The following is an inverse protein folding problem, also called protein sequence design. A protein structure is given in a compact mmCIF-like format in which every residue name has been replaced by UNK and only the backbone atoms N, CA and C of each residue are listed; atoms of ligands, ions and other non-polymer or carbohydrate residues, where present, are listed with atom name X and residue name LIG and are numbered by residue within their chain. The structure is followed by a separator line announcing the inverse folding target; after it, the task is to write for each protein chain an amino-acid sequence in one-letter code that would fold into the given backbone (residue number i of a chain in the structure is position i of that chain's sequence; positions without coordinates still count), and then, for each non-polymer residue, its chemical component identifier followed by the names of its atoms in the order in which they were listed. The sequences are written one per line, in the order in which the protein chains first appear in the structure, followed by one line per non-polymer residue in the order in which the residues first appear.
data_IF_980508877370
#
_entry.id   IF_980508877370
#
_cell.length_a   1.000
_cell.length_b   1.000
_cell.length_c   1.000
_cell.angle_alpha   90.00
_cell.angle_beta   90.00
_cell.angle_gamma   90.00
#
_symmetry.space_group_name_H-M   'P 1'
#
loop_
_entity.id
_entity.type
_entity.pdbx_description
1 polymer ?
#
# COMPACT_ATOMS: atom_id res chain seq x y z
N UNK A 1 9.42 -17.16 -25.59
CA UNK A 1 9.88 -16.18 -25.22
C UNK A 1 9.47 -16.04 -23.55
N UNK A 2 9.92 -15.73 -22.43
CA UNK A 2 8.98 -15.99 -21.22
C UNK A 2 8.37 -14.81 -20.94
N UNK A 3 6.97 -14.86 -20.49
CA UNK A 3 6.45 -13.68 -20.37
C UNK A 3 6.93 -12.89 -18.91
N UNK A 4 6.34 -11.39 -19.06
CA UNK A 4 7.60 -10.57 -18.25
C UNK A 4 7.05 -10.80 -16.83
N UNK A 5 5.46 -11.59 -16.67
CA UNK A 5 4.96 -11.76 -14.80
C UNK A 5 5.45 -13.04 -14.65
N UNK A 6 6.41 -13.55 -15.57
CA UNK A 6 7.36 -15.13 -14.99
C UNK A 6 8.09 -14.71 -13.79
N UNK A 7 8.80 -13.75 -13.56
CA UNK A 7 9.43 -13.51 -12.65
C UNK A 7 8.74 -12.83 -11.47
N UNK A 8 7.44 -12.89 -11.85
CA UNK A 8 6.65 -12.29 -10.17
C UNK A 8 5.81 -13.58 -9.52
N UNK A 9 5.75 -14.55 -10.59
CA UNK A 9 4.69 -15.57 -10.05
C UNK A 9 4.70 -15.81 -8.53
N UNK A 10 6.20 -16.25 -7.82
CA UNK A 10 6.52 -16.80 -6.46
C UNK A 10 5.59 -15.53 -5.87
N UNK A 11 5.95 -14.24 -6.02
CA UNK A 11 5.71 -12.80 -4.78
C UNK A 11 4.06 -12.94 -5.25
N UNK A 12 3.41 -12.85 -5.99
CA UNK A 12 1.97 -13.53 -6.78
C UNK A 12 1.62 -14.38 -5.65
N UNK A 13 2.09 -15.83 -5.67
CA UNK A 13 1.49 -16.57 -4.51
C UNK A 13 1.56 -16.83 -3.60
N UNK A 14 2.99 -15.93 -2.87
CA UNK A 14 2.97 -15.92 -1.64
C UNK A 14 2.05 -14.41 -1.08
N UNK A 15 1.55 -13.22 -1.68
CA UNK A 15 0.32 -12.84 -1.41
C UNK A 15 -1.07 -13.26 -1.59
N UNK A 16 -0.66 -14.19 -2.29
CA UNK A 16 -2.37 -15.58 -2.77
C UNK A 16 -2.30 -15.79 -1.05
N UNK A 17 -1.43 -16.54 -0.77
CA UNK A 17 -1.38 -17.31 0.47
C UNK A 17 -1.78 -16.21 1.83
N UNK A 18 -1.24 -15.04 1.92
CA UNK A 18 -1.11 -13.63 3.02
C UNK A 18 -2.57 -13.35 2.81
N UNK A 19 -3.00 -13.19 1.55
CA UNK A 19 -4.46 -13.02 1.46
C UNK A 19 -5.63 -13.92 2.17
N UNK A 20 -5.53 -14.83 1.59
CA UNK A 20 -6.23 -16.25 2.37
C UNK A 20 -5.67 -16.27 3.58
N UNK A 21 -4.71 -16.03 4.48
CA UNK A 21 -4.48 -15.94 5.62
C UNK A 21 -5.17 -14.48 6.62
N UNK A 22 -5.10 -13.59 5.61
CA UNK A 22 -5.90 -12.30 6.57
C UNK A 22 -7.36 -12.15 5.90
N UNK A 23 -7.90 -13.21 5.43
CA UNK A 23 -9.72 -13.28 5.25
C UNK A 23 -10.03 -14.42 6.15
N UNK A 24 -9.21 -15.10 6.96
CA UNK A 24 -9.28 -16.62 7.49
C UNK A 24 -8.57 -17.64 7.28
N UNK A 25 -9.04 -18.21 6.32
CA UNK A 25 -8.85 -19.88 5.71
C UNK A 25 -9.13 -20.05 4.33
N UNK A 26 -8.68 -20.91 3.47
CA UNK A 26 -9.43 -21.06 1.99
C UNK A 26 -10.76 -21.42 2.30
N UNK A 27 -11.47 -22.04 3.34
CA UNK A 27 -12.59 -22.36 3.07
C UNK A 27 -13.84 -20.50 3.18
N UNK A 28 -13.46 -20.27 4.38
CA UNK A 28 -13.94 -18.70 4.36
C UNK A 28 -13.51 -17.68 3.14
N UNK A 29 -12.31 -17.93 2.13
CA UNK A 29 -12.17 -16.94 1.33
C UNK A 29 -13.37 -17.70 -0.09
N UNK A 30 -13.53 -19.34 0.00
CA UNK A 30 -14.79 -19.74 -0.97
C UNK A 30 -15.62 -19.53 -0.57
N UNK A 31 -16.27 -18.84 0.54
CA UNK A 31 -17.88 -18.27 0.78
C UNK A 31 -17.85 -17.30 0.32
N UNK A 32 -17.12 -16.00 -0.27
CA UNK A 32 -17.57 -15.10 -0.97
C UNK A 32 -16.68 -14.52 -1.92
N UNK A 33 -15.63 -15.48 -2.75
CA UNK A 33 -15.37 -15.85 -3.79
C UNK A 33 -15.80 -16.80 -5.02
N UNK A 34 -16.27 -16.29 -6.06
CA UNK A 34 -16.68 -17.11 -7.38
C UNK A 34 -15.89 -18.79 -7.37
N UNK A 35 -14.79 -18.45 -6.53
CA UNK A 35 -13.96 -19.91 -6.34
C UNK A 35 -13.58 -21.18 -5.65
N UNK A 36 -13.94 -22.22 -5.92
CA UNK A 36 -13.60 -23.47 -5.26
C UNK A 36 -12.51 -23.52 -4.55
N UNK A 37 -12.67 -23.68 -2.66
CA UNK A 37 -11.24 -23.92 -2.24
C UNK A 37 -9.92 -24.60 -2.70
N UNK A 38 -10.39 -25.47 -3.23
CA UNK A 38 -9.06 -26.27 -3.81
C UNK A 38 -8.73 -25.44 -5.30
N UNK A 39 -9.22 -24.54 -5.65
CA UNK A 39 -8.86 -23.50 -7.01
C UNK A 39 -7.87 -22.35 -6.11
N UNK A 40 -8.36 -22.00 -4.96
CA UNK A 40 -7.43 -21.40 -4.24
C UNK A 40 -6.05 -22.10 -3.50
N UNK A 41 -6.30 -22.82 -3.10
CA UNK A 41 -5.15 -23.54 -2.43
C UNK A 41 -4.70 -23.99 -3.87
N UNK A 42 -4.89 -24.36 -5.09
CA UNK A 42 -4.00 -24.16 -6.14
C UNK A 42 -3.62 -22.99 -6.72
N UNK A 43 -4.09 -21.85 -6.51
CA UNK A 43 -3.39 -20.25 -7.02
C UNK A 43 -2.23 -19.92 -6.02
N UNK A 44 -2.12 -20.56 -4.69
CA UNK A 44 -1.21 -20.12 -3.84
C UNK A 44 -0.15 -21.39 -3.93
N UNK A 45 -0.02 -22.42 -4.66
CA UNK A 45 0.25 -23.70 -4.51
C UNK A 45 1.79 -22.79 -5.86
N UNK A 46 2.85 -23.20 -5.00
CA UNK A 46 4.39 -22.86 -5.99
C UNK A 46 4.49 -23.90 -7.24
N UNK A 47 3.51 -25.07 -7.02
CA UNK A 47 4.02 -26.34 -7.68
C UNK A 47 2.86 -26.22 -8.86
N UNK A 48 1.96 -25.39 -8.56
CA UNK A 48 0.90 -25.28 -9.59
C UNK A 48 0.86 -24.18 -10.55
N UNK A 49 0.65 -24.10 -12.08
CA UNK A 49 0.89 -23.22 -12.99
C UNK A 49 0.03 -22.26 -12.47
N UNK A 50 -1.37 -22.66 -12.01
CA UNK A 50 -2.38 -21.57 -11.76
C UNK A 50 -2.07 -20.50 -10.79
N UNK A 51 -2.54 -19.04 -11.27
CA UNK A 51 -2.62 -18.37 -10.02
C UNK A 51 -3.64 -17.50 -10.50
N UNK A 52 -4.30 -16.44 -9.37
CA UNK A 52 -5.54 -15.88 -8.95
C UNK A 52 -5.61 -14.88 -9.96
N UNK A 53 -7.04 -14.98 -10.35
CA UNK A 53 -7.83 -14.12 -11.07
C UNK A 53 -8.23 -12.89 -10.89
N UNK A 54 -7.94 -11.60 -11.57
CA UNK A 54 -7.95 -10.49 -11.36
C UNK A 54 -9.44 -10.01 -10.37
N UNK A 55 -10.41 -11.10 -10.43
CA UNK A 55 -11.71 -10.80 -10.01
C UNK A 55 -11.59 -11.65 -8.83
N UNK A 56 -11.00 -12.51 -8.78
CA UNK A 56 -10.80 -13.07 -7.36
C UNK A 56 -10.06 -12.75 -6.66
N UNK A 57 -8.74 -12.03 -7.30
CA UNK A 57 -7.80 -10.85 -6.07
C UNK A 57 -8.86 -9.60 -5.58
N UNK A 58 -9.66 -9.05 -6.83
CA UNK A 58 -10.33 -8.26 -5.44
C UNK A 58 -11.41 -8.59 -5.00
N UNK A 59 -12.07 -9.38 -5.04
CA UNK A 59 -12.93 -9.98 -3.73
C UNK A 59 -12.00 -10.36 -2.79
N UNK A 60 -11.04 -10.58 -2.35
CA UNK A 60 -9.99 -11.17 -1.42
C UNK A 60 -9.62 -9.86 -0.70
N UNK A 61 -8.61 -8.91 -1.64
CA UNK A 61 -8.38 -7.67 -0.39
C UNK A 61 -9.59 -7.17 -0.53
N UNK A 62 -10.99 -7.30 -1.36
CA UNK A 62 -11.99 -6.48 -0.41
C UNK A 62 -12.12 -6.90 0.75
N UNK A 63 -12.25 -8.36 1.16
CA UNK A 63 -12.32 -9.08 2.51
C UNK A 63 -11.45 -8.41 3.67
N UNK A 64 -10.70 -9.07 2.51
CA UNK A 64 -9.34 -8.34 3.91
C UNK A 64 -9.33 -7.05 4.05
N UNK A 65 -9.91 -6.13 3.88
CA UNK A 65 -9.81 -5.01 3.84
C UNK A 65 -8.34 -4.06 3.48
N UNK A 66 -7.58 -4.73 3.23
CA UNK A 66 -6.26 -4.04 2.88
C UNK A 66 -5.67 -4.63 1.27
N UNK A 67 -5.06 -3.62 1.01
CA UNK A 67 -4.72 -3.86 -1.36
C UNK A 67 -4.18 -5.28 -0.94
N UNK A 68 -3.63 -6.44 -0.50
CA UNK A 68 -2.21 -7.31 -0.78
C UNK A 68 -1.94 -7.93 -2.03
N UNK A 69 -2.77 -7.90 -2.93
CA UNK A 69 -2.90 -8.62 -4.16
C UNK A 69 -2.59 -7.43 -4.75
N UNK A 70 -3.62 -6.10 -4.45
CA UNK A 70 -3.21 -5.21 -5.65
C UNK A 70 -1.77 -4.58 -5.34
N UNK A 71 -1.19 -4.51 -4.40
CA UNK A 71 0.23 -4.02 -3.77
C UNK A 71 0.81 -4.89 -4.87
N UNK A 72 0.88 -6.19 -4.69
CA UNK A 72 1.98 -6.91 -5.67
C UNK A 72 2.10 -7.06 -7.04
N UNK A 73 0.69 -6.32 -7.64
CA UNK A 73 0.31 -6.12 -9.05
C UNK A 73 1.35 -4.30 -9.32
N UNK A 74 1.11 -3.98 -8.32
CA UNK A 74 1.24 -2.63 -8.18
C UNK A 74 3.02 -2.46 -8.72
N UNK A 75 3.90 -3.25 -7.85
CA UNK A 75 4.77 -3.52 -7.18
C UNK A 75 5.20 -3.76 -8.59
N UNK A 76 5.03 -5.09 -8.95
CA UNK A 76 5.55 -5.74 -10.19
C UNK A 76 5.68 -4.81 -11.26
N UNK A 77 4.50 -4.08 -11.48
CA UNK A 77 4.46 -2.69 -12.58
C UNK A 77 5.30 -1.32 -11.97
N UNK A 78 6.10 -1.44 -11.04
CA UNK A 78 6.86 -0.20 -10.70
C UNK A 78 6.19 1.11 -10.23
N UNK A 79 4.76 0.66 -9.54
CA UNK A 79 3.57 1.41 -9.31
C UNK A 79 3.79 1.13 -7.38
N UNK A 80 3.32 2.38 -6.74
CA UNK A 80 2.50 2.18 -5.67
C UNK A 80 0.99 2.28 -5.31
N UNK A 81 0.35 1.44 -4.67
CA UNK A 81 -0.71 1.29 -4.17
C UNK A 81 -1.41 3.15 -3.26
N UNK A 82 -2.20 3.76 -3.58
CA UNK A 82 -2.48 4.90 -3.01
C UNK A 82 -4.59 4.38 -2.91
N UNK A 83 -4.85 4.29 -1.65
CA UNK A 83 -6.03 4.34 -1.07
C UNK A 83 -6.67 5.33 -1.47
N UNK A 84 -7.65 5.08 -2.39
CA UNK A 84 -9.02 6.32 -2.73
C UNK A 84 -9.85 7.02 -1.62
N UNK A 85 -9.78 6.17 -0.58
CA UNK A 85 -10.52 6.23 0.92
C UNK A 85 -9.53 6.06 1.90
N UNK A 86 -9.19 7.24 2.69
CA UNK A 86 -8.31 7.48 3.54
C UNK A 86 -9.12 8.01 4.99
N UNK A 87 -10.11 7.05 5.46
CA UNK A 87 -10.94 7.81 6.65
C UNK A 87 -11.39 8.94 6.80
N UNK A 88 -11.15 10.04 7.87
CA UNK A 88 -11.59 11.55 8.36
C UNK A 88 -9.94 11.72 8.13
N UNK A 89 -8.98 11.14 7.48
CA UNK A 89 -7.66 12.11 7.02
C UNK A 89 -7.54 13.60 6.82
N UNK A 90 -7.62 14.59 7.80
CA UNK A 90 -7.39 16.35 7.60
C UNK A 90 -6.39 16.36 6.94
N UNK A 91 -6.61 17.14 5.43
CA UNK A 91 -5.41 17.57 4.46
C UNK A 91 -4.60 18.38 5.38
N UNK A 92 -5.13 19.38 5.95
CA UNK A 92 -4.61 20.54 6.97
C UNK A 92 -3.07 20.14 7.98
N UNK A 93 -4.26 18.88 8.77
CA UNK A 93 -3.00 17.58 9.42
C UNK A 93 -2.48 16.99 9.07
N UNK A 94 -2.75 16.44 8.45
CA UNK A 94 -1.20 15.66 7.54
C UNK A 94 -0.46 16.29 7.15
N UNK A 95 -0.71 17.41 5.81
CA UNK A 95 0.41 18.70 5.73
C UNK A 95 1.19 18.92 6.76
N UNK A 96 0.63 19.89 7.85
CA UNK A 96 1.32 19.99 9.17
C UNK A 96 2.06 18.67 9.29
N UNK A 97 1.69 17.49 9.53
CA UNK A 97 2.34 16.46 9.82
C UNK A 97 3.61 16.15 9.32
N UNK A 98 3.49 16.11 7.44
CA UNK A 98 4.15 16.51 7.12
C UNK A 98 5.61 16.77 6.57
N UNK A 99 4.97 18.50 6.93
CA UNK A 99 6.29 19.46 7.07
C UNK A 99 7.29 18.74 8.44
N UNK A 100 6.84 18.72 9.39
CA UNK A 100 7.56 18.30 10.33
C UNK A 100 8.50 16.98 10.15
N UNK A 101 8.18 15.78 9.73
CA UNK A 101 8.28 14.55 9.64
C UNK A 101 9.56 14.51 8.38
N UNK A 102 8.88 15.29 7.03
CA UNK A 102 9.96 15.34 6.34
C UNK A 102 11.51 16.84 6.62
N UNK A 103 11.14 17.28 7.38
CA UNK A 103 12.31 18.09 7.45
C UNK A 103 13.66 17.31 8.58
N UNK A 104 12.95 16.32 9.33
CA UNK A 104 13.61 15.47 10.17
C UNK A 104 14.38 14.72 9.26
N UNK A 105 13.55 14.08 7.93
CA UNK A 105 14.05 13.04 7.06
C UNK A 105 15.56 13.78 6.38
N UNK A 106 14.85 15.07 5.60
CA UNK A 106 15.90 16.02 5.02
C UNK A 106 17.12 16.09 5.67
N UNK A 107 16.96 16.49 6.82
CA UNK A 107 17.96 16.87 7.63
C UNK A 107 19.26 15.72 8.02
N UNK A 108 18.31 14.99 8.12
CA UNK A 108 19.03 13.11 8.15
C UNK A 108 19.85 13.24 7.21
N UNK A 109 19.11 13.17 6.02
CA UNK A 109 19.60 12.81 4.31
C UNK A 109 21.02 13.84 4.39
N UNK A 110 20.70 15.12 4.40
CA UNK A 110 22.13 16.51 4.45
C UNK A 110 22.95 15.51 5.15
N UNK A 111 23.02 14.99 6.82
CA UNK A 111 23.96 14.50 7.29
C UNK A 111 24.66 13.60 6.70
N UNK A 112 24.04 12.72 6.42
CA UNK A 112 24.60 11.22 5.46
C UNK A 112 25.10 11.84 4.13
N UNK A 113 24.67 12.58 3.75
CA UNK A 113 25.28 13.18 2.22
C UNK A 113 26.68 13.66 2.94
N UNK A 114 26.95 13.90 3.55
CA UNK A 114 28.56 14.72 3.61
C UNK A 114 29.50 13.97 3.36
N UNK A 115 29.56 12.46 3.25
CA UNK A 115 30.87 11.93 3.21
C UNK A 115 30.48 11.25 2.14
N UNK A 116 29.40 11.34 1.01
CA UNK A 116 28.94 10.51 -0.13
C UNK A 116 29.03 8.95 -0.34
N UNK A 117 28.41 8.32 1.14
CA UNK A 117 28.54 6.84 0.92
C UNK A 117 27.43 6.84 2.33
N UNK A 118 26.61 5.75 1.88
CA UNK A 118 25.40 5.61 2.86
C UNK A 118 25.74 3.88 3.60
N UNK A 119 26.39 3.95 4.94
CA UNK A 119 26.61 3.33 5.69
C UNK A 119 25.10 1.96 6.12
N UNK A 120 25.07 0.96 6.37
CA UNK A 120 24.23 0.18 7.26
C UNK A 120 23.58 0.93 8.18
N UNK A 121 24.50 1.84 9.13
CA UNK A 121 24.04 2.10 10.28
C UNK A 121 22.96 3.72 9.85
N UNK A 122 23.55 4.31 8.94
CA UNK A 122 22.84 5.59 8.04
C UNK A 122 21.48 4.66 7.14
N UNK A 123 21.60 3.87 6.62
CA UNK A 123 20.24 3.09 5.83
C UNK A 123 19.58 2.81 6.88
N UNK A 124 19.65 1.86 8.01
CA UNK A 124 18.88 1.79 9.28
C UNK A 124 17.88 2.60 9.95
N UNK A 125 18.77 4.14 10.00
CA UNK A 125 18.49 5.40 10.48
C UNK A 125 17.37 5.98 9.76
N UNK A 126 17.41 6.17 8.35
CA UNK A 126 17.14 6.75 7.47
C UNK A 126 15.79 6.48 6.83
N UNK A 127 16.14 4.95 6.66
CA UNK A 127 14.85 4.00 6.09
C UNK A 127 12.96 4.28 6.85
N UNK A 128 13.29 4.31 7.89
CA UNK A 128 12.33 4.55 8.86
C UNK A 128 11.35 5.95 9.11
N UNK A 129 12.34 6.74 8.91
CA UNK A 129 11.96 8.35 8.23
C UNK A 129 11.42 8.42 7.26
N UNK A 130 12.03 7.93 6.04
CA UNK A 130 11.36 7.96 4.22
C UNK A 130 9.95 7.25 4.80
N UNK A 131 9.61 5.87 5.07
CA UNK A 131 8.60 5.29 5.52
C UNK A 131 7.89 6.27 6.03
N UNK A 132 8.12 6.87 7.10
CA UNK A 132 6.77 7.99 7.86
C UNK A 132 6.85 8.87 7.00
N UNK A 133 7.47 9.98 6.14
CA UNK A 133 7.20 10.47 5.35
C UNK A 133 6.54 10.04 4.19
N UNK A 134 6.72 8.98 3.83
CA UNK A 134 6.01 8.47 2.60
C UNK A 134 4.25 7.92 2.93
N UNK A 135 4.24 7.31 4.21
CA UNK A 135 3.01 7.11 4.85
C UNK A 135 2.26 8.45 5.08
N UNK A 136 2.47 9.61 5.46
CA UNK A 136 2.16 10.74 5.59
C UNK A 136 1.40 11.88 4.55
N UNK A 137 2.57 11.48 3.26
CA UNK A 137 2.05 12.24 2.21
C UNK A 137 0.86 11.39 1.42
N UNK A 138 1.15 9.83 1.51
CA UNK A 138 0.11 8.64 0.87
C UNK A 138 -1.37 9.36 1.61
N UNK A 139 -1.57 9.68 3.00
CA UNK A 139 -2.64 9.70 3.49
C UNK A 139 -3.10 11.13 3.10
N UNK A 140 -2.24 12.50 2.69
CA UNK A 140 -2.92 13.69 1.95
C UNK A 140 -3.08 13.62 0.79
N UNK A 141 -2.42 12.87 -0.08
CA UNK A 141 -2.61 12.37 -1.61
C UNK A 141 -4.54 12.13 -1.55
N UNK A 142 -4.58 10.92 -0.61
CA UNK A 142 -5.93 10.47 -0.72
C UNK A 142 -6.93 11.28 -0.62
N UNK A 143 -7.19 12.56 -0.05
CA UNK A 143 -7.71 13.56 0.53
C UNK A 143 -7.95 14.26 -0.53
N UNK A 144 -6.84 14.37 -1.72
CA UNK A 144 -6.90 14.77 -3.15
C UNK A 144 -7.34 14.39 -4.26
N UNK A 145 -7.46 12.93 -4.37
CA UNK A 145 -7.90 12.48 -4.61
C UNK A 145 -9.68 11.93 -4.56
N UNK A 146 -9.91 12.46 -3.49
CA UNK A 146 -11.51 12.69 -3.36
C UNK A 146 -12.25 13.77 -3.84
N UNK A 147 -11.21 15.02 -3.45
CA UNK A 147 -11.94 16.29 -4.09
C UNK A 147 -11.17 16.28 -5.89
N UNK A 148 -10.81 15.16 -6.13
CA UNK A 148 -10.67 15.28 -8.20
C UNK A 148 -12.11 14.71 -8.39
N UNK A 149 -12.64 13.18 -7.74
CA UNK A 149 -13.40 12.27 -7.72
C UNK A 149 -14.98 13.55 -7.42
N UNK A 150 -14.78 14.10 -6.36
CA UNK A 150 -16.13 14.69 -6.44
C UNK A 150 -16.74 15.98 -6.59
N UNK A 151 -15.56 16.95 -7.52
CA UNK A 151 -15.44 17.69 -8.22
C UNK A 151 -15.45 19.09 -7.69
N UNK A 152 -16.39 19.27 -6.00
CA UNK A 152 -16.54 19.79 -4.61
C UNK A 152 -15.34 20.54 -4.43
N UNK A 153 -15.04 21.29 -4.04
CA UNK A 153 -14.35 22.35 -2.96
C UNK A 153 -14.47 21.34 -1.82
N UNK A 154 -13.00 21.47 -1.23
CA UNK A 154 -12.67 20.62 0.46
C UNK A 154 -12.17 22.36 0.86
N UNK A 155 -12.43 22.62 2.21
CA UNK A 155 -12.30 23.62 3.48
C UNK A 155 -11.63 22.94 3.81
N UNK A 156 -9.69 23.36 4.28
CA UNK A 156 -8.83 23.33 4.88
C UNK A 156 -9.30 23.81 6.35
N UNK A 157 -9.70 23.22 7.47
CA UNK A 157 -9.89 23.86 8.50
C UNK A 157 -7.78 23.93 9.08
N UNK A 158 -7.56 25.56 9.17
CA UNK A 158 -6.67 25.87 9.76
C UNK A 158 -6.57 25.35 11.35
N UNK A 159 -5.19 25.54 12.16
CA UNK A 159 -5.28 24.77 13.11
C UNK A 159 -5.21 26.73 13.96
N UNK A 160 -6.52 26.12 14.35
CA UNK A 160 -7.01 28.16 15.03
C UNK A 160 -8.36 27.78 15.49
N UNK A 161 -9.82 27.34 14.30
CA UNK A 161 -11.13 27.18 14.78
C UNK A 161 -11.18 26.02 15.71
N UNK A 162 -11.04 26.73 16.70
CA UNK A 162 -11.51 26.19 18.13
C UNK A 162 -13.01 26.17 17.63
N UNK A 163 -13.78 25.14 17.74
CA UNK A 163 -15.59 25.10 18.05
C UNK A 163 -15.70 25.92 18.74
N UNK A 164 -16.45 26.67 18.63
CA UNK A 164 -18.10 27.80 19.55
C UNK A 164 -19.03 27.11 19.24
#
# INVERSE_FOLDING_TARGET
MIPFSHRFLASIKTATKHAVEAVGDFRAAAGFTRVQKSQLEAYASRHQPTVIPLDVAIDMDRCAEQPILLSEMAHALGYVVLPMHVGPGDFGRDMSEYSMVSGEMVSTAIRILEDGVIDPQEANEIAPKMAKTKHVLERALARIHTIQQLGKPYSVKGEGQADG
#
